data_IF_395068065817
#
_entry.id   IF_395068065817
#
_cell.length_a   1.000
_cell.length_b   1.000
_cell.length_c   1.000
_cell.angle_alpha   90.00
_cell.angle_beta   90.00
_cell.angle_gamma   90.00
#
_symmetry.space_group_name_H-M   'P 1'
#
loop_
_entity.id
_entity.type
_entity.pdbx_description
1 polymer ?
#
# COMPACT_ATOMS: atom_id res chain seq x y z
N UNK A 1 12.54 -4.29 7.18
CA UNK A 1 11.14 -5.20 7.56
C UNK A 1 10.32 -4.14 5.60
N UNK A 2 9.74 -5.23 5.11
CA UNK A 2 9.43 -5.01 4.06
C UNK A 2 7.84 -5.59 4.43
N UNK A 3 6.87 -4.46 3.84
CA UNK A 3 5.18 -4.96 3.71
C UNK A 3 4.92 -5.20 2.53
N UNK A 4 3.53 -5.74 2.09
CA UNK A 4 3.26 -6.86 1.22
C UNK A 4 2.36 -5.62 0.44
N UNK A 5 2.31 -4.94 -0.96
CA UNK A 5 1.27 -4.37 -1.62
C UNK A 5 0.52 -5.33 -2.83
N UNK A 6 -0.99 -5.11 -2.73
CA UNK A 6 -1.58 -6.11 -3.75
C UNK A 6 -1.01 -4.67 -5.47
N UNK A 7 -0.90 -5.72 -6.21
CA UNK A 7 -0.33 -4.80 -7.41
C UNK A 7 -1.78 -4.30 -8.36
N UNK A 8 -2.85 -4.66 -7.73
CA UNK A 8 -3.90 -4.04 -8.18
C UNK A 8 -4.25 -2.77 -7.37
N UNK A 9 -4.59 -1.86 -7.66
CA UNK A 9 -5.25 -0.77 -7.03
C UNK A 9 -6.65 -0.95 -7.25
N UNK A 10 -7.19 -0.65 -6.21
CA UNK A 10 -9.07 -0.68 -5.72
C UNK A 10 -9.03 0.63 -6.06
N UNK A 11 -9.72 1.38 -6.41
CA UNK A 11 -10.17 3.05 -5.99
C UNK A 11 -11.10 2.98 -5.02
N UNK A 12 -10.29 3.13 -3.49
CA UNK A 12 -11.04 3.48 -2.74
C UNK A 12 -11.18 5.05 -2.41
N UNK A 13 -12.50 5.36 -2.60
CA UNK A 13 -13.00 7.00 -2.28
C UNK A 13 -13.01 7.34 -0.57
N UNK A 14 -11.85 7.73 0.33
CA UNK A 14 -11.91 7.61 1.28
C UNK A 14 -12.34 9.69 1.64
N UNK A 15 -13.85 9.75 1.82
CA UNK A 15 -14.22 10.97 2.35
C UNK A 15 -14.69 11.22 3.79
N UNK A 16 -14.16 12.45 4.20
CA UNK A 16 -14.61 12.36 5.66
C UNK A 16 -15.73 12.39 6.24
N UNK A 17 -16.29 12.25 7.03
CA UNK A 17 -17.43 11.77 7.39
C UNK A 17 -18.08 13.65 8.71
N UNK A 18 -18.52 14.37 7.75
CA UNK A 18 -19.27 15.24 8.41
C UNK A 18 -20.70 14.84 9.26
N UNK A 19 -20.64 14.92 11.26
CA UNK A 19 -21.43 14.56 11.58
C UNK A 19 -22.59 15.27 11.96
N UNK A 20 -22.48 16.33 11.24
CA UNK A 20 -23.81 17.70 11.12
C UNK A 20 -24.72 17.40 10.90
N UNK A 21 -26.19 17.32 11.39
CA UNK A 21 -27.61 17.16 11.23
C UNK A 21 -28.08 17.66 10.21
N UNK A 22 -27.85 18.93 9.93
CA UNK A 22 -28.02 19.60 8.51
C UNK A 22 -27.27 19.17 7.48
N UNK A 23 -26.08 18.75 7.30
CA UNK A 23 -25.35 18.77 6.44
C UNK A 23 -26.40 17.49 5.50
N UNK A 24 -26.28 18.37 4.32
CA UNK A 24 -26.60 17.84 2.97
C UNK A 24 -26.16 16.36 2.40
N UNK A 25 -24.68 16.02 2.80
CA UNK A 25 -24.21 14.96 2.23
C UNK A 25 -24.62 13.62 3.27
N UNK A 26 -24.57 13.90 4.15
CA UNK A 26 -25.72 13.01 5.55
C UNK A 26 -26.83 12.17 4.75
N UNK A 27 -27.46 13.13 4.37
CA UNK A 27 -29.11 13.43 3.81
C UNK A 27 -28.90 12.96 2.87
N UNK A 28 -27.96 12.39 1.85
CA UNK A 28 -27.95 11.90 0.18
C UNK A 28 -28.50 12.27 -0.77
N UNK A 29 -28.28 13.78 -0.43
CA UNK A 29 -29.06 14.79 -1.43
C UNK A 29 -28.11 14.39 -3.07
N UNK A 30 -29.15 14.65 -4.08
CA UNK A 30 -28.45 13.80 -5.68
C UNK A 30 -27.21 15.43 -5.91
N UNK A 31 -25.87 14.60 -6.68
CA UNK A 31 -25.00 16.18 -6.87
C UNK A 31 -24.04 16.24 -5.55
N UNK A 32 -24.04 15.46 -4.53
CA UNK A 32 -23.08 15.38 -3.59
C UNK A 32 -22.28 14.22 -3.68
N UNK A 33 -21.25 14.56 -2.88
CA UNK A 33 -20.33 13.34 -2.59
C UNK A 33 -21.03 12.19 -1.97
N UNK A 34 -20.62 10.94 -2.23
CA UNK A 34 -21.20 9.49 -1.51
C UNK A 34 -20.29 9.32 -0.03
N UNK A 35 -20.78 9.27 0.99
CA UNK A 35 -20.77 8.78 2.08
C UNK A 35 -20.05 7.69 1.68
N UNK A 36 -19.01 6.99 2.70
CA UNK A 36 -18.64 5.59 2.82
C UNK A 36 -19.74 4.96 3.40
N UNK A 37 -19.60 3.47 2.96
CA UNK A 37 -20.95 2.44 3.28
C UNK A 37 -19.96 1.00 2.75
N UNK A 38 -20.87 0.19 3.65
CA UNK A 38 -20.32 -1.14 3.19
C UNK A 38 -20.25 -1.92 2.09
N UNK A 39 -20.68 -1.49 0.90
CA UNK A 39 -21.11 -1.67 -0.62
C UNK A 39 -19.49 -1.28 -1.55
N UNK A 40 -18.94 -0.15 -0.47
CA UNK A 40 -17.48 0.13 -0.77
C UNK A 40 -16.50 -0.56 -0.54
N UNK A 41 -16.77 -1.60 -0.21
CA UNK A 41 -15.49 -3.02 1.13
C UNK A 41 -14.66 -3.19 -0.34
N UNK A 42 -13.47 -3.45 -0.23
CA UNK A 42 -12.60 -4.30 -0.37
C UNK A 42 -13.11 -5.51 -0.61
N UNK A 43 -12.98 -6.73 -1.75
CA UNK A 43 -12.86 -8.04 -1.47
C UNK A 43 -12.28 -8.43 -0.07
N UNK A 44 -12.76 -10.00 -0.02
CA UNK A 44 -12.26 -9.57 1.77
C UNK A 44 -10.99 -10.32 1.32
N UNK A 45 -10.54 -11.05 0.40
CA UNK A 45 -9.44 -11.79 -0.43
C UNK A 45 -8.35 -10.80 -0.46
N UNK A 46 -8.26 -9.31 -0.73
CA UNK A 46 -7.65 -8.67 -0.94
C UNK A 46 -7.15 -7.48 0.17
N UNK A 47 -8.08 -8.23 1.73
CA UNK A 47 -8.23 -7.21 3.02
C UNK A 47 -6.94 -8.38 4.20
N UNK A 48 -5.96 -7.18 4.41
CA UNK A 48 -5.05 -7.25 5.34
C UNK A 48 -4.06 -8.52 4.50
N UNK A 49 -3.69 -7.95 3.62
CA UNK A 49 -2.58 -9.26 3.20
C UNK A 49 -1.18 -8.80 3.36
N UNK A 50 -0.72 -8.61 4.70
CA UNK A 50 0.52 -8.31 5.00
C UNK A 50 1.58 -9.07 5.65
N UNK A 51 2.20 -10.09 4.83
CA UNK A 51 3.42 -10.87 5.64
C UNK A 51 4.63 -10.17 5.76
N UNK A 52 5.71 -10.40 6.96
CA UNK A 52 6.52 -9.84 7.18
C UNK A 52 7.87 -10.30 6.44
N UNK A 53 7.66 -11.46 5.46
CA UNK A 53 9.23 -11.73 5.05
C UNK A 53 9.43 -11.71 3.63
N UNK A 54 10.29 -11.39 2.82
CA UNK A 54 10.93 -11.17 1.51
C UNK A 54 10.46 -12.90 0.46
N UNK A 55 10.87 -13.79 1.48
CA UNK A 55 10.81 -15.20 0.80
C UNK A 55 9.53 -15.42 0.94
N UNK A 56 8.58 -15.69 1.98
CA UNK A 56 6.90 -15.58 1.50
C UNK A 56 6.81 -15.11 -0.40
N UNK A 57 7.11 -14.02 -0.67
CA UNK A 57 6.79 -13.56 -1.65
C UNK A 57 7.27 -14.52 -2.94
N UNK A 58 8.05 -15.27 -3.00
CA UNK A 58 8.83 -16.20 -4.12
C UNK A 58 7.57 -16.84 -4.80
N UNK A 59 6.86 -17.51 -4.68
CA UNK A 59 5.57 -17.95 -4.81
C UNK A 59 4.57 -16.74 -5.94
N UNK A 60 4.41 -15.73 -4.74
CA UNK A 60 3.48 -14.79 -5.67
C UNK A 60 3.69 -13.86 -6.06
N UNK A 61 5.13 -13.45 -6.34
CA UNK A 61 5.26 -11.82 -6.81
C UNK A 61 4.65 -11.29 -7.92
N UNK A 62 3.62 -12.42 -8.63
CA UNK A 62 2.56 -12.07 -9.49
C UNK A 62 1.76 -10.86 -8.59
N UNK A 63 1.25 -11.15 -7.71
CA UNK A 63 0.05 -11.02 -6.93
C UNK A 63 0.48 -9.67 -6.13
N UNK A 64 1.67 -9.87 -6.12
CA UNK A 64 2.05 -9.14 -4.53
C UNK A 64 3.38 -7.96 -5.04
N UNK A 65 3.72 -6.91 -4.17
CA UNK A 65 4.84 -6.21 -4.04
C UNK A 65 5.07 -6.06 -3.25
N UNK A 66 6.71 -5.57 -2.24
CA UNK A 66 7.36 -4.90 -1.55
C UNK A 66 7.43 -3.96 -0.99
N UNK A 67 7.23 -3.16 0.14
CA UNK A 67 6.97 -2.20 0.18
C UNK A 67 8.23 -2.15 1.61
N UNK A 68 9.48 -1.21 1.39
CA UNK A 68 10.42 -1.17 2.31
C UNK A 68 9.48 -0.33 3.30
N UNK A 69 10.10 -0.86 5.12
CA UNK A 69 9.39 -0.12 5.64
C UNK A 69 10.04 1.19 6.49
N UNK A 70 9.75 2.35 6.59
CA UNK A 70 10.37 3.76 7.06
C UNK A 70 11.70 3.16 8.13
N UNK A 71 11.37 2.39 8.91
CA UNK A 71 12.44 2.59 9.93
C UNK A 71 13.55 1.86 9.74
N UNK A 72 13.68 0.94 8.45
CA UNK A 72 15.04 0.56 8.08
C UNK A 72 16.47 1.42 7.30
N UNK A 73 16.98 1.25 8.07
CA UNK A 73 18.43 2.12 7.55
C UNK A 73 18.75 1.48 5.92
N UNK A 74 19.37 2.36 5.55
CA UNK A 74 19.62 2.91 4.71
C UNK A 74 20.78 1.46 3.83
N UNK A 75 21.60 1.05 4.97
CA UNK A 75 22.54 -0.14 4.58
C UNK A 75 21.86 -1.55 4.42
N UNK A 76 20.77 -1.63 4.80
CA UNK A 76 19.75 -2.69 5.15
C UNK A 76 18.66 -2.86 3.31
N UNK A 77 18.54 -1.72 3.25
CA UNK A 77 17.63 -1.02 2.27
C UNK A 77 18.50 -1.61 1.23
N UNK A 78 20.09 -1.73 0.96
CA UNK A 78 20.51 -2.20 -0.37
C UNK A 78 20.64 -3.79 -0.86
N UNK A 79 20.18 -4.52 0.56
CA UNK A 79 20.70 -6.04 0.68
C UNK A 79 19.27 -5.98 -0.04
N UNK A 80 17.92 -5.26 0.76
CA UNK A 80 16.94 -5.60 0.55
C UNK A 80 16.41 -5.40 -1.15
N UNK A 81 16.94 -4.49 -1.48
CA UNK A 81 16.87 -3.96 -3.04
C UNK A 81 17.65 -5.33 -4.14
N UNK A 82 19.07 -5.33 -3.53
CA UNK A 82 19.74 -6.42 -4.08
C UNK A 82 18.71 -8.11 -4.45
N UNK A 83 18.64 -8.47 -3.10
CA UNK A 83 17.57 -9.67 -2.71
C UNK A 83 16.36 -9.37 -3.93
N UNK A 84 15.83 -8.70 -3.52
CA UNK A 84 14.28 -8.00 -4.60
C UNK A 84 14.51 -8.32 -5.77
N UNK A 85 15.48 -8.10 -6.53
CA UNK A 85 15.95 -7.90 -7.87
C UNK A 85 16.38 -9.91 -7.99
N UNK A 86 17.08 -10.72 -7.54
CA UNK A 86 17.61 -11.82 -7.54
C UNK A 86 15.95 -12.87 -7.37
N UNK A 87 15.05 -12.65 -6.98
CA UNK A 87 13.78 -13.12 -6.40
C UNK A 87 12.81 -12.91 -7.74
N UNK A 88 12.99 -11.46 -8.38
CA UNK A 88 12.05 -11.29 -9.57
C UNK A 88 10.79 -10.37 -8.52
N UNK A 89 10.74 -10.23 -7.39
CA UNK A 89 9.96 -9.35 -6.64
C UNK A 89 10.27 -7.74 -7.20
N UNK A 90 8.96 -7.03 -7.29
CA UNK A 90 8.55 -6.04 -7.72
C UNK A 90 8.61 -5.15 -6.17
N UNK A 91 9.34 -3.97 -5.73
CA UNK A 91 9.24 -3.01 -4.77
C UNK A 91 8.83 -2.08 -5.13
N UNK A 92 8.21 -1.28 -4.50
CA UNK A 92 7.56 -0.31 -4.66
C UNK A 92 8.20 1.20 -4.56
N UNK A 93 9.21 1.12 -3.47
CA UNK A 93 10.05 2.39 -3.01
C UNK A 93 11.45 2.00 -2.95
N UNK A 94 11.99 1.59 -4.14
CA UNK A 94 13.77 1.08 -4.34
C UNK A 94 14.43 1.94 -4.25
N UNK A 95 14.13 3.52 -4.28
CA UNK A 95 15.43 4.36 -4.43
C UNK A 95 15.50 5.23 -2.80
N UNK A 96 14.53 5.19 -2.00
CA UNK A 96 14.07 5.48 -0.63
C UNK A 96 15.14 5.83 -0.02
N UNK A 97 15.64 6.78 0.37
CA UNK A 97 17.30 7.10 1.30
C UNK A 97 18.03 6.69 0.87
N UNK A 98 18.22 6.18 -0.97
CA UNK A 98 19.55 5.73 -1.05
C UNK A 98 20.26 6.56 -1.77
N UNK A 99 19.65 7.63 -2.70
CA UNK A 99 20.02 8.75 -3.37
C UNK A 99 20.96 9.89 -2.18
N UNK A 100 20.41 10.15 -1.56
CA UNK A 100 21.09 10.88 -0.81
C UNK A 100 22.05 10.95 0.17
N UNK A 101 22.55 9.66 -0.15
CA UNK A 101 23.86 8.60 0.73
C UNK A 101 25.12 8.31 -0.27
N UNK A 102 24.54 8.17 -1.87
CA UNK A 102 25.78 8.09 -2.92
C UNK A 102 26.19 9.11 -3.11
N UNK A 103 25.29 10.85 -3.52
CA UNK A 103 25.81 11.81 -3.61
C UNK A 103 26.74 12.68 -3.20
N UNK A 104 27.24 11.90 -1.43
CA UNK A 104 27.98 12.08 -0.54
C UNK A 104 29.05 11.25 -0.29
#
# INVERSE_FOLDING_TARGET
>A
MAAIRPLVKTNIIRKGTNKFIRHQVRRRFKGQYKVPNIGYGIWKRCSHVCPDELEVLLMQNRTFSAEIAHNVSSRKRKDIVERAQQLAIKVTNPNASLQSKEDE
#
